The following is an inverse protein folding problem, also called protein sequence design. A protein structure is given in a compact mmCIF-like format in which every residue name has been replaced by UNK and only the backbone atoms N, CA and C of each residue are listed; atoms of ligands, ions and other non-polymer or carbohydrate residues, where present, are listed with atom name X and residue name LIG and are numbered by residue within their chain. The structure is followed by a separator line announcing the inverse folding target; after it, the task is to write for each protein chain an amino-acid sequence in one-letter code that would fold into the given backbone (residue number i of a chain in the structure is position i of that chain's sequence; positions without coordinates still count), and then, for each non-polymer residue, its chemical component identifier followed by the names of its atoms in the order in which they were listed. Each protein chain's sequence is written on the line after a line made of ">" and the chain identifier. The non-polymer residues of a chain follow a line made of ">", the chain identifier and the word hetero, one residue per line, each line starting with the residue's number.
data_IF_476878842682
#
_entry.id   IF_476878842682
#
_cell.length_a   1.000
_cell.length_b   1.000
_cell.length_c   1.000
_cell.angle_alpha   90.00
_cell.angle_beta   90.00
_cell.angle_gamma   90.00
#
_symmetry.space_group_name_H-M   'P 1'
#
loop_
_entity.id
_entity.type
_entity.pdbx_description
1 polymer ?
#
# COMPACT_ATOMS: atom_id res chain seq x y z
N UNK A 1 26.09 -8.82 25.05
CA UNK A 1 24.87 -8.97 25.60
C UNK A 1 24.04 -9.75 24.79
N UNK A 2 23.68 -11.28 24.73
CA UNK A 2 22.89 -12.31 24.70
C UNK A 2 21.58 -12.12 24.70
N UNK A 3 21.07 -11.66 23.51
CA UNK A 3 19.57 -10.95 23.61
C UNK A 3 19.02 -11.99 24.22
N UNK A 4 17.41 -11.49 25.01
CA UNK A 4 16.76 -12.43 26.29
C UNK A 4 15.88 -13.37 24.80
N UNK A 5 16.09 -13.42 24.00
CA UNK A 5 14.94 -14.07 23.02
C UNK A 5 15.65 -14.14 21.63
N UNK A 6 16.04 -15.50 21.13
CA UNK A 6 16.34 -16.07 19.86
C UNK A 6 15.72 -15.47 18.75
N UNK A 7 16.08 -15.05 16.74
CA UNK A 7 15.15 -15.29 15.93
C UNK A 7 14.08 -15.75 15.88
N UNK A 8 14.45 -17.38 16.40
CA UNK A 8 13.55 -18.09 15.76
C UNK A 8 11.94 -18.43 17.08
N UNK A 9 12.45 -17.58 18.51
CA UNK A 9 11.65 -17.26 19.59
C UNK A 9 10.81 -16.16 18.90
N UNK A 10 11.24 -14.92 18.17
CA UNK A 10 10.10 -14.35 18.06
C UNK A 10 9.47 -15.03 16.49
N UNK A 11 9.71 -15.70 15.82
CA UNK A 11 8.56 -16.20 14.45
C UNK A 11 7.31 -16.59 15.14
N UNK A 12 6.27 -16.13 15.73
CA UNK A 12 5.16 -15.92 15.54
C UNK A 12 5.10 -16.56 14.35
N UNK A 13 4.65 -17.44 13.29
CA UNK A 13 3.91 -18.04 12.19
C UNK A 13 2.78 -17.91 12.42
N UNK A 14 2.05 -16.80 12.06
CA UNK A 14 0.30 -16.67 12.40
C UNK A 14 -0.08 -18.02 12.08
N UNK A 15 -0.71 -18.34 13.29
CA UNK A 15 -1.64 -19.81 12.84
C UNK A 15 -2.43 -19.65 11.72
N UNK A 16 -2.46 -20.32 10.41
CA UNK A 16 -3.16 -20.29 9.41
C UNK A 16 -4.51 -20.62 9.38
N UNK A 17 -5.67 -20.36 10.05
CA UNK A 17 -7.02 -21.15 9.85
C UNK A 17 -6.92 -22.16 8.62
N UNK A 18 -7.54 -23.36 9.22
CA UNK A 18 -7.45 -24.80 8.11
C UNK A 18 -8.84 -24.21 7.44
N UNK A 19 -8.98 -24.26 5.82
CA UNK A 19 -10.09 -24.57 4.77
C UNK A 19 -11.34 -24.84 5.41
N UNK A 20 -11.77 -24.88 6.27
CA UNK A 20 -12.90 -25.18 6.89
C UNK A 20 -13.59 -24.73 8.35
N UNK A 21 -12.67 -24.19 8.66
CA UNK A 21 -13.15 -23.39 10.34
C UNK A 21 -14.00 -22.23 10.29
N UNK A 22 -14.21 -21.84 8.97
CA UNK A 22 -15.32 -20.63 8.72
C UNK A 22 -16.58 -21.47 8.97
N UNK A 23 -16.82 -22.78 8.80
CA UNK A 23 -18.07 -23.69 8.79
C UNK A 23 -18.88 -23.27 7.07
N UNK A 24 -18.26 -22.58 6.25
CA UNK A 24 -19.44 -21.99 4.77
C UNK A 24 -18.74 -23.19 3.86
N UNK A 25 -17.59 -24.47 4.24
CA UNK A 25 -16.97 -24.90 3.65
C UNK A 25 -18.39 -26.50 3.09
N UNK A 26 -19.28 -26.31 4.19
CA UNK A 26 -20.02 -27.88 4.74
C UNK A 26 -21.41 -27.32 3.72
N UNK A 27 -21.78 -26.07 3.62
CA UNK A 27 -23.25 -25.04 3.20
C UNK A 27 -23.53 -24.90 1.83
N UNK A 28 -22.49 -25.13 0.80
CA UNK A 28 -22.27 -24.66 -0.02
C UNK A 28 -21.85 -25.93 -1.26
N UNK A 29 -22.51 -25.71 -2.55
CA UNK A 29 -21.44 -26.66 -3.52
C UNK A 29 -20.44 -26.78 -4.17
N UNK A 30 -20.00 -25.41 -4.13
CA UNK A 30 -18.34 -25.29 -4.81
C UNK A 30 -17.89 -24.49 -3.66
N UNK A 31 -17.23 -25.24 -2.67
CA UNK A 31 -16.48 -25.03 -1.69
C UNK A 31 -15.16 -24.67 -2.01
N UNK A 32 -14.77 -23.65 -1.54
CA UNK A 32 -13.04 -23.25 -1.26
C UNK A 32 -12.83 -22.98 -3.59
N UNK A 33 -13.66 -22.24 -3.91
CA UNK A 33 -13.71 -21.72 -5.58
C UNK A 33 -12.23 -21.61 -5.78
N UNK A 34 -11.60 -21.90 -6.46
CA UNK A 34 -10.69 -21.50 -6.76
C UNK A 34 -10.84 -20.29 -7.92
N UNK A 35 -9.41 -19.41 -8.12
CA UNK A 35 -9.78 -18.28 -9.30
C UNK A 35 -9.87 -18.82 -10.49
N UNK A 36 -10.69 -18.35 -11.45
CA UNK A 36 -11.41 -17.96 -12.91
C UNK A 36 -10.85 -17.11 -13.33
N UNK A 37 -10.81 -17.02 -15.06
CA UNK A 37 -10.01 -16.07 -16.36
C UNK A 37 -8.51 -16.61 -16.45
N UNK A 38 -8.08 -15.51 -17.20
CA UNK A 38 -6.98 -16.25 -18.10
C UNK A 38 -6.09 -14.63 -17.68
N UNK A 39 -6.55 -13.39 -17.39
CA UNK A 39 -5.50 -12.29 -16.73
C UNK A 39 -4.72 -11.83 -17.19
N UNK A 40 -4.54 -11.87 -18.78
CA UNK A 40 -3.66 -11.42 -19.95
C UNK A 40 -3.66 -9.99 -19.82
N UNK A 41 -4.55 -9.06 -18.74
CA UNK A 41 -3.29 -7.84 -18.31
C UNK A 41 -3.07 -7.79 -16.95
N UNK A 42 -2.59 -9.15 -16.35
CA UNK A 42 -2.51 -8.94 -15.35
C UNK A 42 -3.19 -8.43 -13.92
N UNK A 43 -4.41 -8.38 -14.32
CA UNK A 43 -5.31 -7.67 -13.33
C UNK A 43 -6.24 -9.03 -12.47
N UNK A 44 -5.94 -8.04 -11.06
CA UNK A 44 -6.94 -9.71 -10.41
C UNK A 44 -8.15 -8.91 -9.48
N UNK A 45 -9.28 -9.03 -9.66
CA UNK A 45 -10.25 -8.64 -9.46
C UNK A 45 -10.75 -9.49 -7.97
N UNK A 46 -10.89 -8.37 -6.68
CA UNK A 46 -11.41 -9.16 -5.71
C UNK A 46 -12.83 -9.27 -5.05
N UNK A 47 -13.97 -10.09 -5.50
CA UNK A 47 -14.88 -9.49 -4.74
C UNK A 47 -14.89 -9.95 -3.55
N UNK A 48 -17.18 -9.87 -2.75
CA UNK A 48 -17.09 -10.06 -1.82
C UNK A 48 -16.63 -11.88 -1.32
N UNK A 49 -17.81 -12.80 -1.80
CA UNK A 49 -18.12 -13.71 -1.96
C UNK A 49 -18.64 -14.53 -3.11
N UNK A 50 -18.99 -15.42 -3.55
CA UNK A 50 -19.59 -16.36 -4.58
C UNK A 50 -21.14 -15.75 -3.88
N UNK A 51 -22.20 -15.69 -4.85
CA UNK A 51 -23.36 -15.69 -4.84
C UNK A 51 -24.01 -17.35 -4.93
N UNK A 52 -25.62 -17.08 -5.09
CA UNK A 52 -25.65 -18.36 -4.97
C UNK A 52 -25.71 -18.89 -6.75
N UNK A 53 -25.78 -17.89 -7.52
CA UNK A 53 -25.63 -18.54 -9.31
C UNK A 53 -24.05 -18.65 -8.99
N UNK A 54 -22.63 -17.81 -8.62
CA UNK A 54 -21.54 -18.36 -8.78
C UNK A 54 -21.40 -19.95 -8.08
N UNK A 55 -21.92 -19.70 -6.79
CA UNK A 55 -22.06 -21.10 -5.94
C UNK A 55 -22.40 -22.63 -6.97
N UNK A 56 -23.47 -22.16 -7.59
CA UNK A 56 -23.85 -23.18 -8.35
C UNK A 56 -22.67 -23.90 -9.69
N UNK A 57 -22.81 -22.65 -10.30
CA UNK A 57 -21.73 -22.95 -11.77
C UNK A 57 -20.61 -22.69 -11.35
N UNK A 58 -20.12 -22.79 -9.67
CA UNK A 58 -18.41 -22.65 -10.21
C UNK A 58 -17.57 -22.27 -10.10
N UNK A 59 -18.03 -20.74 -10.56
CA UNK A 59 -16.99 -19.65 -11.29
C UNK A 59 -17.36 -18.22 -11.00
N UNK A 60 -16.83 -17.01 -10.66
CA UNK A 60 -16.85 -16.19 -10.28
C UNK A 60 -17.77 -14.64 -11.50
N UNK A 61 -18.34 -13.96 -10.47
CA UNK A 61 -18.94 -13.12 -11.61
C UNK A 61 -20.01 -13.08 -12.34
N UNK A 62 -20.91 -14.19 -12.58
CA UNK A 62 -21.67 -14.76 -13.32
C UNK A 62 -22.87 -14.48 -13.15
N UNK A 63 -23.56 -14.14 -11.66
CA UNK A 63 -24.68 -13.75 -11.17
C UNK A 63 -25.00 -11.55 -11.56
N UNK A 64 -26.22 -11.09 -11.16
CA UNK A 64 -26.56 -9.88 -11.93
C UNK A 64 -25.42 -9.13 -11.36
N UNK A 65 -24.60 -9.03 -9.90
CA UNK A 65 -23.55 -8.05 -9.90
C UNK A 65 -22.83 -8.20 -11.37
N UNK A 66 -22.00 -9.76 -11.97
CA UNK A 66 -21.18 -9.84 -12.53
C UNK A 66 -21.42 -9.24 -13.98
N UNK A 67 -22.77 -9.48 -14.59
CA UNK A 67 -23.39 -8.84 -15.77
C UNK A 67 -23.43 -7.37 -15.37
N UNK A 68 -23.36 -6.81 -14.44
CA UNK A 68 -23.12 -5.38 -14.59
C UNK A 68 -22.03 -4.97 -14.32
N UNK A 69 -20.84 -5.60 -14.17
CA UNK A 69 -19.48 -5.68 -14.28
C UNK A 69 -18.90 -5.63 -15.33
N UNK A 70 -19.50 -6.51 -16.24
CA UNK A 70 -19.06 -7.01 -17.52
C UNK A 70 -19.63 -6.18 -18.66
N UNK A 71 -20.78 -5.56 -18.34
CA UNK A 71 -21.15 -4.40 -19.22
C UNK A 71 -20.41 -2.75 -18.93
N UNK A 72 -19.99 -2.69 -17.81
CA UNK A 72 -19.17 -1.64 -17.74
C UNK A 72 -17.74 -2.31 -18.38
N UNK A 73 -16.83 -3.05 -17.85
CA UNK A 73 -15.45 -3.20 -18.55
C UNK A 73 -15.70 -3.33 -20.20
N UNK A 74 -16.69 -4.20 -20.73
CA UNK A 74 -16.73 -3.62 -21.76
C UNK A 74 -16.76 -2.46 -22.75
N UNK A 75 -17.27 -1.84 -21.95
CA UNK A 75 -17.33 -0.25 -22.67
C UNK A 75 -15.81 0.67 -22.23
N UNK A 76 -15.15 0.32 -21.28
CA UNK A 76 -13.44 0.87 -21.69
C UNK A 76 -12.89 -0.36 -21.90
N UNK A 77 -13.61 -1.47 -23.02
CA UNK A 77 -12.60 -2.40 -23.70
C UNK A 77 -11.50 -3.45 -23.14
N UNK A 78 -12.49 -3.78 -21.98
CA UNK A 78 -11.95 -5.31 -21.16
C UNK A 78 -13.08 -5.84 -21.19
N UNK A 79 -12.39 -7.48 -21.45
CA UNK A 79 -13.40 -8.73 -21.34
C UNK A 79 -12.90 -8.73 -19.73
N UNK A 80 -13.91 -9.34 -19.08
CA UNK A 80 -13.55 -9.39 -17.61
C UNK A 80 -13.18 -11.30 -17.13
N UNK A 81 -13.32 -12.22 -18.60
CA UNK A 81 -13.02 -13.25 -18.39
C UNK A 81 -11.05 -13.94 -19.03
N UNK A 82 -10.94 -12.74 -20.19
CA UNK A 82 -9.72 -12.97 -20.69
C UNK A 82 -9.01 -12.11 -20.18
N UNK A 83 -9.25 -10.69 -19.74
CA UNK A 83 -8.42 -9.88 -19.55
C UNK A 83 -8.05 -10.22 -18.28
N UNK A 84 -8.70 -10.60 -17.17
CA UNK A 84 -8.47 -10.61 -15.70
C UNK A 84 -8.45 -11.79 -15.13
N UNK A 85 -7.94 -12.01 -14.06
CA UNK A 85 -8.13 -13.22 -12.95
C UNK A 85 -9.84 -12.58 -12.04
N UNK A 86 -10.24 -13.44 -11.29
CA UNK A 86 -11.14 -13.12 -10.90
C UNK A 86 -10.90 -13.81 -9.39
N UNK A 87 -11.58 -13.58 -7.83
CA UNK A 87 -11.23 -14.11 -6.95
C UNK A 87 -12.38 -13.52 -6.03
N UNK A 88 -12.52 -13.82 -4.69
CA UNK A 88 -13.28 -13.31 -3.72
C UNK A 88 -12.59 -13.42 -2.17
N UNK A 89 -12.90 -12.50 -1.29
CA UNK A 89 -12.61 -12.55 -0.03
C UNK A 89 -12.97 -13.59 0.59
N UNK A 90 -13.88 -13.79 0.31
CA UNK A 90 -14.69 -15.86 1.24
C UNK A 90 -14.52 -16.93 -0.28
N UNK A 91 -13.98 -17.56 -0.48
CA UNK A 91 -14.04 -19.11 -1.46
C UNK A 91 -14.95 -19.86 -1.37
N UNK A 92 -16.00 -19.48 -0.34
CA UNK A 92 -17.19 -20.11 -0.63
C UNK A 92 -18.54 -19.12 -0.10
N UNK A 93 -19.39 -19.95 -0.94
CA UNK A 93 -21.26 -19.12 -0.56
C UNK A 93 -21.60 -19.15 0.72
N UNK A 94 -22.25 -17.89 1.55
CA UNK A 94 -22.01 -17.58 2.74
C UNK A 94 -23.77 -18.00 3.02
N UNK A 95 -24.64 -18.66 1.99
CA UNK A 95 -25.90 -19.39 2.36
C UNK A 95 -26.89 -18.28 1.68
N UNK A 96 -28.11 -18.52 1.40
CA UNK A 96 -29.66 -17.95 1.17
C UNK A 96 -29.39 -16.48 1.87
N UNK A 97 -29.52 -15.32 0.71
CA UNK A 97 -29.73 -14.09 0.94
C UNK A 97 -28.65 -13.54 1.37
N UNK A 98 -27.28 -14.35 0.80
CA UNK A 98 -25.69 -13.37 0.57
C UNK A 98 -25.64 -12.69 1.93
N UNK A 99 -25.62 -12.94 2.72
CA UNK A 99 -25.39 -12.07 4.12
C UNK A 99 -24.32 -11.64 4.18
N UNK A 100 -24.01 -10.36 4.59
CA UNK A 100 -22.59 -9.89 4.42
C UNK A 100 -21.40 -10.52 5.36
N UNK A 101 -20.56 -11.06 4.69
CA UNK A 101 -19.48 -12.21 5.47
C UNK A 101 -19.08 -11.46 7.41
N UNK A 102 -18.63 -12.30 8.16
CA UNK A 102 -18.35 -11.76 9.43
C UNK A 102 -17.07 -11.77 9.04
N UNK A 103 -16.26 -10.60 10.19
CA UNK A 103 -14.50 -10.81 10.62
C UNK A 103 -14.39 -11.78 10.51
N UNK A 104 -14.38 -12.54 11.53
CA UNK A 104 -14.14 -13.68 11.52
C UNK A 104 -14.08 -14.63 10.36
N UNK A 105 -15.03 -14.74 9.17
CA UNK A 105 -15.01 -15.43 7.89
C UNK A 105 -14.18 -15.08 7.27
N UNK A 106 -14.28 -13.88 7.31
CA UNK A 106 -13.24 -12.68 6.62
C UNK A 106 -11.23 -12.89 7.09
N UNK A 107 -11.34 -12.89 8.23
CA UNK A 107 -9.94 -13.20 9.02
C UNK A 107 -9.76 -14.83 8.06
N UNK A 108 -10.84 -16.12 8.45
CA UNK A 108 -10.60 -17.66 8.25
C UNK A 108 -9.86 -17.73 6.47
N UNK A 109 -10.69 -17.20 5.90
CA UNK A 109 -10.09 -16.70 4.48
C UNK A 109 -9.25 -16.40 3.57
N UNK A 110 -9.05 -15.35 4.49
CA UNK A 110 -8.43 -14.45 4.43
C UNK A 110 -6.28 -14.94 3.59
N UNK A 111 -6.26 -16.31 4.16
CA UNK A 111 -5.29 -16.87 3.65
C UNK A 111 -5.28 -17.32 2.25
N UNK A 112 -6.30 -17.71 1.90
CA UNK A 112 -6.57 -18.01 0.60
C UNK A 112 -6.39 -16.92 -0.99
N UNK A 113 -6.80 -15.70 -0.41
CA UNK A 113 -6.73 -15.01 -0.91
C UNK A 113 -5.09 -14.12 -0.94
N UNK A 114 -4.52 -14.68 -0.08
CA UNK A 114 -3.19 -14.17 0.09
C UNK A 114 -2.06 -15.08 -0.81
N UNK A 115 -2.35 -16.38 -0.53
CA UNK A 115 -2.11 -17.44 -1.33
C UNK A 115 -2.19 -17.03 -3.59
N UNK A 116 -3.36 -16.78 -3.42
CA UNK A 116 -3.61 -16.68 -5.17
C UNK A 116 -3.12 -15.43 -5.56
N UNK A 117 -2.78 -13.78 -4.97
CA UNK A 117 -2.12 -13.50 -5.07
C UNK A 117 -0.50 -13.35 -5.10
N UNK A 118 -0.20 -13.91 -4.30
CA UNK A 118 1.39 -14.28 -4.39
C UNK A 118 1.77 -15.69 -5.43
N UNK A 119 0.77 -16.34 -6.02
CA UNK A 119 0.36 -17.43 -7.32
C UNK A 119 0.31 -16.32 -8.32
N UNK A 120 -0.83 -15.62 -8.35
CA UNK A 120 -0.82 -14.58 -9.80
C UNK A 120 0.47 -13.59 -10.03
N UNK A 121 0.89 -12.98 -8.64
CA UNK A 121 1.53 -11.55 -8.93
C UNK A 121 1.01 -10.90 -9.96
N UNK A 122 -0.30 -10.06 -9.62
CA UNK A 122 -0.84 -9.35 -10.71
C UNK A 122 -0.25 -7.86 -10.21
N UNK A 123 -0.08 -7.03 -11.57
CA UNK A 123 0.19 -5.23 -11.42
C UNK A 123 -0.58 -4.96 -11.10
N UNK A 124 -1.92 -5.31 -10.90
CA UNK A 124 -3.52 -4.47 -10.50
C UNK A 124 -4.35 -5.08 -9.69
N UNK A 125 -4.82 -4.79 -8.44
CA UNK A 125 -5.63 -5.41 -7.72
C UNK A 125 -6.83 -4.71 -7.26
N UNK A 126 -7.90 -5.13 -8.11
CA UNK A 126 -9.37 -4.33 -7.78
C UNK A 126 -10.42 -4.92 -7.03
N UNK A 127 -10.06 -4.31 -5.76
CA UNK A 127 -11.06 -4.73 -4.69
C UNK A 127 -12.49 -4.09 -4.79
N UNK A 128 -13.90 -4.95 -5.26
CA UNK A 128 -14.92 -4.36 -5.04
C UNK A 128 -15.72 -4.32 -3.75
N UNK A 129 -15.84 -3.59 -3.22
CA UNK A 129 -16.55 -3.17 -1.76
C UNK A 129 -15.74 -3.79 -0.36
N UNK A 130 -16.31 -2.80 0.33
CA UNK A 130 -15.65 -2.76 2.16
C UNK A 130 -15.29 -4.36 2.24
N UNK A 131 -15.81 -5.60 1.75
CA UNK A 131 -15.41 -6.59 2.62
C UNK A 131 -14.28 -6.72 2.00
N UNK A 132 -14.03 -7.07 0.76
CA UNK A 132 -12.51 -6.94 -0.18
C UNK A 132 -11.19 -6.05 0.13
N UNK A 133 -11.94 -5.08 0.42
CA UNK A 133 -11.15 -4.07 1.34
C UNK A 133 -10.88 -4.37 2.62
N UNK A 134 -11.74 -5.00 3.41
CA UNK A 134 -11.41 -5.19 5.13
C UNK A 134 -10.15 -6.56 4.74
N UNK A 135 -10.42 -7.24 3.45
CA UNK A 135 -9.92 -8.57 3.79
C UNK A 135 -8.17 -8.81 3.48
N UNK A 136 -7.65 -7.35 2.41
CA UNK A 136 -6.53 -7.18 2.53
C UNK A 136 -5.64 -5.88 2.86
N UNK A 137 -6.66 -4.60 2.74
CA UNK A 137 -6.04 -3.71 3.70
C UNK A 137 -6.31 -3.64 4.80
N UNK A 138 -7.39 -4.18 5.34
CA UNK A 138 -7.82 -3.91 6.45
C UNK A 138 -6.75 -4.88 7.67
N UNK A 139 -6.25 -6.08 6.94
CA UNK A 139 -5.28 -6.72 8.08
C UNK A 139 -3.81 -6.46 8.17
N UNK A 140 -3.56 -4.98 7.59
CA UNK A 140 -2.25 -4.29 7.80
C UNK A 140 -2.67 -3.36 8.08
N UNK A 141 -3.46 -2.54 7.81
CA UNK A 141 -3.81 -1.62 8.49
C UNK A 141 -4.49 -1.37 10.61
N UNK A 142 -3.44 -0.76 11.03
CA UNK A 142 -3.81 -0.34 12.16
C UNK A 142 -4.94 -0.06 12.46
N UNK A 143 -5.42 0.80 12.13
CA UNK A 143 -6.99 1.01 12.50
C UNK A 143 -7.87 0.90 12.03
N UNK A 144 -9.77 1.58 12.30
CA UNK A 144 -10.73 0.80 11.94
C UNK A 144 -10.72 1.37 10.13
N UNK A 145 -10.60 0.54 9.32
CA UNK A 145 -10.56 0.25 8.13
C UNK A 145 -12.10 1.27 7.46
N UNK A 146 -12.90 1.63 8.65
CA UNK A 146 -14.24 2.42 8.14
C UNK A 146 -14.70 1.90 6.71
N UNK A 147 -16.09 3.29 6.24
CA UNK A 147 -16.58 2.64 5.63
C UNK A 147 -15.62 2.71 3.81
N UNK A 148 -16.49 2.26 3.43
CA UNK A 148 -15.58 2.12 1.91
C UNK A 148 -15.70 3.39 1.02
N UNK A 149 -16.45 4.70 1.01
CA UNK A 149 -16.24 5.53 0.69
C UNK A 149 -14.98 6.42 1.04
N UNK A 150 -14.06 5.82 2.02
CA UNK A 150 -12.63 6.66 2.30
C UNK A 150 -12.03 5.78 1.39
N UNK A 151 -12.14 4.68 0.60
CA UNK A 151 -11.05 4.17 0.13
C UNK A 151 -11.70 3.72 -1.87
N UNK A 152 -12.54 4.07 -2.66
CA UNK A 152 -12.77 4.37 -3.72
C UNK A 152 -12.08 5.10 -4.39
N UNK A 153 -11.70 5.16 -5.59
CA UNK A 153 -10.92 5.73 -6.70
C UNK A 153 -9.59 5.69 -5.91
N UNK A 154 -9.20 5.70 -4.88
CA UNK A 154 -7.46 5.09 -4.64
C UNK A 154 -6.85 4.49 -5.49
N UNK A 155 -5.13 5.02 -5.68
CA UNK A 155 -4.70 3.91 -6.65
C UNK A 155 -3.19 3.67 -5.50
N UNK A 156 -3.45 2.68 -4.66
CA UNK A 156 -2.38 2.52 -3.49
C UNK A 156 -1.17 1.46 -3.76
N UNK A 157 0.13 2.25 -3.76
CA UNK A 157 1.24 1.38 -4.46
C UNK A 157 1.33 0.21 -2.96
N UNK A 158 1.28 -0.95 -3.30
CA UNK A 158 1.28 -1.67 -2.15
C UNK A 158 2.74 -2.66 -2.19
N UNK A 159 3.48 -2.56 -0.98
CA UNK A 159 4.94 -2.62 -1.30
C UNK A 159 4.69 -4.57 -0.95
N UNK A 160 4.18 -5.14 0.08
CA UNK A 160 4.10 -6.44 -0.03
C UNK A 160 3.47 -7.74 -1.31
N UNK A 161 2.78 -6.84 -2.22
CA UNK A 161 2.97 -7.65 -3.41
C UNK A 161 3.50 -7.08 -4.53
N UNK A 162 4.19 -6.07 -4.08
CA UNK A 162 4.70 -4.73 -5.46
C UNK A 162 3.43 -4.81 -6.67
N UNK A 163 2.26 -4.03 -6.34
CA UNK A 163 0.63 -4.40 -6.58
C UNK A 163 0.42 -2.96 -6.30
N UNK A 164 -0.57 -2.56 -7.48
CA UNK A 164 -1.46 -1.26 -7.29
C UNK A 164 -2.50 -1.86 -6.59
N UNK A 165 -3.38 -1.43 -5.53
CA UNK A 165 -4.38 -1.69 -4.85
C UNK A 165 -5.71 -0.91 -5.05
N UNK A 166 -6.60 -1.10 -5.99
CA UNK A 166 -7.58 -0.21 -6.27
C UNK A 166 -8.87 -0.35 -5.81
N UNK A 167 -9.46 0.46 -4.77
CA UNK A 167 -10.64 0.11 -4.29
C UNK A 167 -11.58 0.39 -4.89
N UNK A 168 -13.15 0.49 -5.38
CA UNK A 168 -14.19 0.74 -5.75
C UNK A 168 -15.32 0.01 -4.77
N UNK A 169 -16.49 0.56 -5.53
CA UNK A 169 -17.95 -0.14 -4.90
C UNK A 169 -17.92 -1.43 -5.04
N UNK A 170 -19.02 -2.11 -4.68
CA UNK A 170 -19.37 -3.85 -5.23
C UNK A 170 -20.47 -3.48 -6.22
N UNK A 171 -20.10 -3.56 -7.20
CA UNK A 171 -21.51 -3.97 -8.52
C UNK A 171 -23.21 -3.79 -8.09
N UNK A 172 -23.22 -4.82 -7.04
CA UNK A 172 -24.36 -5.10 -6.70
C UNK A 172 -24.89 -3.48 -5.51
N UNK A 173 -24.12 -2.73 -5.19
CA UNK A 173 -24.38 -1.17 -4.97
C UNK A 173 -24.93 -0.53 -5.81
N UNK A 174 -24.27 -0.69 -7.01
CA UNK A 174 -24.93 0.05 -8.08
C UNK A 174 -26.36 0.13 -8.55
N UNK A 175 -26.55 -1.36 -8.78
CA UNK A 175 -27.52 -2.05 -9.21
C UNK A 175 -29.24 -1.87 -8.01
N UNK A 176 -28.36 -1.40 -6.47
CA UNK A 176 -29.34 -0.98 -5.55
C UNK A 176 -29.98 0.33 -5.73
N UNK A 177 -28.92 1.11 -6.19
CA UNK A 177 -29.31 2.81 -6.00
C UNK A 177 -29.25 3.26 -7.84
N UNK A 178 -29.41 3.08 -8.74
CA UNK A 178 -30.07 3.48 -10.20
C UNK A 178 -29.52 4.63 -10.26
N UNK A 179 -28.00 5.01 -9.93
CA UNK A 179 -27.91 6.69 -10.20
C UNK A 179 -26.58 6.23 -11.29
N UNK A 180 -27.17 7.26 -12.14
CA UNK A 180 -25.85 7.39 -13.53
C UNK A 180 -24.96 7.94 -12.71
N UNK A 181 -24.54 8.81 -11.81
CA UNK A 181 -24.09 9.51 -11.95
C UNK A 181 -22.48 8.46 -10.64
N UNK A 182 -23.11 7.89 -9.97
CA UNK A 182 -22.63 6.37 -9.48
C UNK A 182 -21.73 5.34 -10.24
N UNK A 183 -22.70 5.52 -11.30
CA UNK A 183 -22.23 4.49 -12.52
C UNK A 183 -20.86 4.91 -12.88
N UNK A 184 -21.09 6.56 -13.39
CA UNK A 184 -19.92 7.19 -14.14
C UNK A 184 -18.10 6.89 -13.25
N UNK A 185 -18.58 7.28 -11.72
CA UNK A 185 -17.51 7.43 -11.17
C UNK A 185 -17.21 5.61 -11.15
N UNK A 186 -17.71 5.04 -10.88
CA UNK A 186 -17.50 3.35 -11.23
C UNK A 186 -16.75 3.25 -11.92
N UNK A 187 -16.73 3.36 -13.41
CA UNK A 187 -15.83 3.34 -14.56
C UNK A 187 -15.30 4.21 -14.43
N UNK A 188 -14.90 5.08 -14.02
CA UNK A 188 -13.58 6.30 -13.93
C UNK A 188 -12.54 5.30 -12.97
N UNK A 189 -13.42 4.22 -11.77
CA UNK A 189 -12.20 3.94 -10.74
C UNK A 189 -11.58 2.65 -11.82
N UNK A 190 -12.58 2.38 -12.30
CA UNK A 190 -12.21 0.95 -13.01
C UNK A 190 -10.86 1.14 -14.13
N UNK A 191 -10.93 2.69 -15.43
CA UNK A 191 -10.68 2.97 -16.30
C UNK A 191 -9.22 3.77 -15.71
N UNK A 192 -8.82 4.07 -14.75
CA UNK A 192 -7.56 4.68 -13.82
C UNK A 192 -7.19 3.28 -13.48
N UNK A 193 -7.88 2.40 -12.87
CA UNK A 193 -7.34 0.93 -12.39
C UNK A 193 -6.49 -0.22 -13.38
N UNK A 194 -7.26 0.14 -14.46
CA UNK A 194 -6.65 -0.84 -16.06
C UNK A 194 -5.90 0.19 -16.41
N UNK A 195 -5.51 1.76 -16.62
CA UNK A 195 -4.64 2.42 -17.17
C UNK A 195 -3.07 2.59 -16.24
N UNK A 196 -3.07 1.42 -14.91
CA UNK A 196 -2.06 1.16 -14.79
C UNK A 196 -0.65 -0.05 -15.48
N UNK A 197 0.17 0.70 -15.55
CA UNK A 197 1.45 0.06 -16.07
C UNK A 197 2.20 -0.20 -15.21
N UNK A 198 2.86 -1.35 -15.65
CA UNK A 198 3.72 -2.00 -14.14
C UNK A 198 3.84 -2.15 -13.20
N UNK A 199 4.54 -2.84 -12.38
CA UNK A 199 4.86 -2.96 -10.54
C UNK A 199 5.10 -1.35 -9.96
N UNK A 200 4.35 -1.01 -9.15
CA UNK A 200 4.50 0.18 -8.15
C UNK A 200 6.13 0.31 -8.07
N UNK A 201 6.82 -0.44 -7.84
CA UNK A 201 8.09 -0.56 -7.75
C UNK A 201 8.72 -1.37 -8.53
N UNK A 202 9.88 -0.69 -9.01
CA UNK A 202 10.93 -1.48 -10.20
C UNK A 202 12.09 -2.24 -9.25
N UNK A 203 12.37 -1.39 -8.29
CA UNK A 203 13.63 -2.04 -7.68
C UNK A 203 12.97 -3.33 -6.44
N UNK A 204 13.45 -4.22 -6.05
CA UNK A 204 13.45 -4.88 -4.97
C UNK A 204 14.68 -3.93 -3.98
N UNK A 205 14.33 -2.80 -2.93
CA UNK A 205 14.99 -2.80 -2.53
C UNK A 205 16.10 -4.00 -0.99
N UNK A 206 17.43 -4.37 -1.67
CA UNK A 206 18.23 -5.10 -1.34
C UNK A 206 17.72 -4.40 0.41
N UNK A 207 17.09 -5.66 1.20
CA UNK A 207 16.72 -5.17 2.84
C UNK A 207 18.18 -5.57 3.36
N UNK A 208 19.29 -6.33 2.73
CA UNK A 208 20.35 -6.67 3.25
C UNK A 208 21.87 -5.21 3.26
N UNK A 209 21.17 -4.45 1.96
CA UNK A 209 22.13 -2.95 1.82
C UNK A 209 22.51 -2.15 2.86
N UNK A 210 22.69 -2.61 3.25
CA UNK A 210 23.61 -1.85 4.35
C UNK A 210 24.48 -0.31 4.00
N UNK A 211 23.81 0.55 3.31
CA UNK A 211 24.50 1.99 2.89
C UNK A 211 25.78 2.37 3.81
N UNK A 212 26.62 2.22 3.48
CA UNK A 212 27.73 2.81 4.03
C UNK A 212 27.51 3.92 4.79
N UNK A 213 27.73 4.13 6.17
CA UNK A 213 27.01 5.03 6.72
C UNK A 213 29.06 5.69 7.48
N UNK A 214 28.98 6.76 7.26
CA UNK A 214 30.30 7.89 7.55
C UNK A 214 29.96 8.45 8.28
N UNK A 215 30.21 8.47 9.91
CA UNK A 215 30.17 9.41 10.58
C UNK A 215 31.26 10.68 10.58
N UNK A 216 31.20 11.27 10.20
CA UNK A 216 31.24 12.82 9.83
C UNK A 216 31.61 13.73 11.29
N UNK A 217 32.82 14.15 11.76
CA UNK A 217 33.14 14.86 12.99
C UNK A 217 33.68 15.95 12.13
N UNK A 218 34.46 16.06 10.99
CA UNK A 218 34.86 17.64 10.68
C UNK A 218 33.67 18.36 9.75
N UNK A 219 33.32 19.91 10.26
CA UNK A 219 32.21 20.28 9.72
C UNK A 219 32.91 20.68 8.28
N UNK A 220 34.12 21.00 7.97
CA UNK A 220 34.48 21.27 6.64
C UNK A 220 34.09 20.00 5.38
N UNK A 221 34.27 19.18 6.13
CA UNK A 221 34.08 17.53 5.27
C UNK A 221 32.24 17.76 5.08
N UNK A 222 31.75 18.32 5.79
CA UNK A 222 29.99 18.34 5.45
C UNK A 222 29.63 19.49 4.55
N UNK A 223 30.58 20.93 4.50
CA UNK A 223 30.41 21.64 3.72
C UNK A 223 30.58 21.41 2.01
N UNK A 224 31.86 20.39 1.96
CA UNK A 224 31.85 19.84 0.28
C UNK A 224 31.13 18.82 0.04
N UNK A 225 30.35 18.17 0.87
CA UNK A 225 29.38 17.04 0.39
C UNK A 225 28.42 17.94 -0.03
N UNK A 226 28.02 18.79 1.08
CA UNK A 226 26.73 19.50 0.55
C UNK A 226 26.99 20.61 -0.56
N UNK A 227 27.60 20.92 -0.54
CA UNK A 227 28.28 21.97 -2.23
C UNK A 227 27.95 21.00 -3.38
N UNK A 228 29.01 19.20 -3.42
CA UNK A 228 28.58 18.77 -4.28
C UNK A 228 27.43 18.15 -4.36
N UNK A 229 26.49 17.66 -3.36
CA UNK A 229 24.96 17.35 -3.46
C UNK A 229 23.98 18.22 -4.01
N UNK A 230 24.26 20.02 -3.92
CA UNK A 230 23.43 21.07 -4.28
C UNK A 230 23.59 21.03 -5.69
N UNK A 231 25.07 20.84 -6.55
CA UNK A 231 25.67 20.48 -7.92
C UNK A 231 25.05 19.62 -8.60
N UNK A 232 25.26 18.15 -7.67
CA UNK A 232 24.55 17.13 -8.44
C UNK A 232 23.22 17.02 -8.76
N UNK A 233 22.49 18.17 -7.84
CA UNK A 233 21.00 18.10 -7.79
C UNK A 233 20.23 16.74 -8.22
N UNK A 234 20.55 15.63 -7.06
CA UNK A 234 19.83 14.54 -7.09
C UNK A 234 19.03 14.39 -6.08
N UNK A 235 18.06 13.37 -5.80
CA UNK A 235 16.97 13.46 -4.41
C UNK A 235 17.91 13.06 -3.57
N UNK A 236 17.99 13.53 -2.27
CA UNK A 236 18.48 12.61 -1.62
C UNK A 236 17.68 12.89 0.20
N UNK A 237 17.72 11.67 1.02
CA UNK A 237 16.69 11.55 2.00
C UNK A 237 17.58 12.66 3.30
N UNK A 238 17.14 13.32 4.24
CA UNK A 238 17.64 13.82 5.49
C UNK A 238 17.32 13.57 6.90
N UNK A 239 17.74 13.26 7.94
CA UNK A 239 16.74 13.11 8.91
C UNK A 239 17.69 13.63 9.96
N UNK A 240 16.84 14.47 11.51
CA UNK A 240 17.16 15.32 12.43
C UNK A 240 17.21 14.55 13.52
N UNK A 241 18.08 13.93 14.27
CA UNK A 241 18.36 13.76 15.78
C UNK A 241 18.02 15.04 16.72
N UNK A 242 16.89 14.91 17.46
CA UNK A 242 16.50 16.16 18.20
C UNK A 242 16.18 15.48 19.88
N UNK A 243 16.64 16.47 20.89
CA UNK A 243 16.35 16.16 22.02
C UNK A 243 14.65 16.22 22.21
N UNK A 244 13.79 16.49 21.24
CA UNK A 244 12.26 16.34 21.26
C UNK A 244 11.93 16.46 19.78
N UNK A 245 10.73 15.82 19.41
CA UNK A 245 9.65 15.62 18.25
C UNK A 245 9.04 17.42 18.18
N UNK A 246 9.53 18.26 19.07
CA UNK A 246 8.62 19.78 19.54
C UNK A 246 9.85 20.79 19.25
N UNK A 247 9.97 21.77 18.31
CA UNK A 247 11.04 22.51 18.14
C UNK A 247 10.84 23.74 19.28
N UNK A 248 9.68 23.84 19.85
CA UNK A 248 9.29 25.15 20.30
C UNK A 248 9.92 25.35 21.76
N UNK A 249 10.64 24.42 22.29
CA UNK A 249 10.63 24.17 23.80
C UNK A 249 12.01 25.25 24.02
N UNK A 250 12.37 25.85 25.09
CA UNK A 250 13.71 26.57 25.20
C UNK A 250 14.99 25.56 25.03
N UNK A 251 14.82 23.96 25.52
CA UNK A 251 15.73 22.94 25.79
C UNK A 251 15.97 22.47 24.43
N UNK A 252 14.95 22.46 23.44
CA UNK A 252 14.83 21.54 22.09
C UNK A 252 16.00 22.20 21.09
N UNK A 253 16.70 21.29 21.19
CA UNK A 253 17.74 21.10 20.04
C UNK A 253 17.75 20.58 18.75
N UNK A 254 18.84 20.49 17.77
CA UNK A 254 19.00 19.35 16.96
C UNK A 254 20.68 18.83 17.52
N UNK A 255 20.86 17.78 17.60
CA UNK A 255 21.92 17.14 18.32
C UNK A 255 22.99 16.42 16.77
N UNK A 256 22.57 16.00 16.03
CA UNK A 256 22.91 15.70 14.62
C UNK A 256 22.29 15.43 14.39
N UNK A 257 22.98 15.48 12.81
CA UNK A 257 22.24 15.26 11.16
C UNK A 257 22.60 14.47 10.01
N UNK A 258 21.63 13.32 9.75
CA UNK A 258 22.38 12.55 8.42
C UNK A 258 21.48 13.03 6.99
N UNK A 259 22.19 12.90 5.56
CA UNK A 259 21.87 12.63 4.60
C UNK A 259 22.32 11.26 3.83
N UNK A 260 21.53 11.04 2.94
CA UNK A 260 22.17 10.12 2.01
C UNK A 260 21.17 10.50 0.44
N UNK A 261 22.13 10.01 -0.40
CA UNK A 261 21.37 10.02 -1.90
C UNK A 261 20.53 8.11 -2.23
N UNK A 262 21.14 7.47 -1.12
CA UNK A 262 20.59 6.28 -1.22
C UNK A 262 21.74 4.95 -1.62
N UNK A 263 22.87 5.55 -1.84
CA UNK A 263 24.54 4.69 -1.25
C UNK A 263 24.87 4.96 -0.63
N UNK A 264 25.48 6.05 -0.39
CA UNK A 264 26.37 7.01 1.15
C UNK A 264 24.91 7.40 1.88
N UNK A 265 25.45 6.91 3.13
CA UNK A 265 24.97 8.19 4.23
C UNK A 265 26.30 8.39 5.22
N UNK A 266 25.78 9.25 5.35
CA UNK A 266 26.74 11.05 6.03
C UNK A 266 25.75 11.82 7.18
N UNK A 267 26.21 11.10 8.76
CA UNK A 267 26.29 11.32 10.05
C UNK A 267 26.79 12.30 10.59
N UNK A 268 26.59 13.31 10.91
CA UNK A 268 27.70 14.76 11.50
C UNK A 268 26.73 15.13 12.61
N UNK A 269 27.36 15.51 13.98
CA UNK A 269 26.93 16.47 14.99
C UNK A 269 26.78 17.81 14.28
N UNK A 270 25.64 18.13 14.56
CA UNK A 270 25.03 19.18 14.74
C UNK A 270 25.77 20.62 14.62
N UNK A 271 26.79 21.02 14.66
CA UNK A 271 27.91 21.98 14.41
C UNK A 271 28.86 23.09 13.87
N UNK A 272 29.11 24.26 14.06
CA UNK A 272 29.91 24.88 13.21
C UNK A 272 28.94 24.76 11.61
N UNK A 273 30.11 24.65 10.98
CA UNK A 273 30.00 25.46 9.56
C UNK A 273 29.03 24.21 8.88
N UNK A 274 28.72 23.11 9.51
CA UNK A 274 27.89 22.00 9.08
C UNK A 274 26.53 22.67 8.78
N UNK A 275 26.13 23.31 9.95
CA UNK A 275 24.50 24.20 10.65
C UNK A 275 24.49 24.97 8.84
N UNK A 276 25.29 26.32 8.74
CA UNK A 276 24.71 26.89 7.67
C UNK A 276 24.86 26.38 6.04
N UNK A 277 25.75 25.27 6.07
CA UNK A 277 25.57 24.39 4.52
C UNK A 277 24.37 23.40 4.41
N UNK A 278 23.90 23.05 5.65
CA UNK A 278 22.54 21.98 5.54
C UNK A 278 21.62 23.46 5.38
N UNK A 279 21.42 24.75 5.61
CA UNK A 279 20.59 25.73 5.72
C UNK A 279 20.52 25.82 4.25
N UNK A 280 21.79 26.10 3.48
CA UNK A 280 21.75 26.25 1.87
C UNK A 280 21.27 25.12 1.40
N UNK A 281 21.62 23.93 1.46
CA UNK A 281 20.81 22.61 0.46
C UNK A 281 19.56 22.62 1.23
N UNK A 282 19.00 22.78 2.48
CA UNK A 282 17.50 22.62 2.46
C UNK A 282 16.17 23.81 1.53
N UNK A 283 17.14 24.94 1.79
CA UNK A 283 16.70 26.10 0.74
C UNK A 283 16.73 25.77 -0.71
N UNK A 284 17.93 24.99 -1.14
CA UNK A 284 17.91 24.51 -2.57
C UNK A 284 17.06 24.16 -3.16
N UNK A 285 17.40 23.81 -4.85
CA UNK A 285 16.25 23.01 -5.49
C UNK A 285 16.40 21.74 -5.74
N UNK A 286 17.53 21.23 -4.76
CA UNK A 286 17.39 19.61 -5.01
C UNK A 286 16.10 19.00 -4.06
N UNK A 287 15.38 17.57 -4.70
CA UNK A 287 14.56 17.10 -4.19
C UNK A 287 14.83 16.85 -2.75
N UNK A 288 13.96 16.91 -1.97
CA UNK A 288 14.28 16.24 -0.47
C UNK A 288 12.84 15.25 0.05
N UNK A 289 13.69 14.15 0.53
CA UNK A 289 12.77 13.36 1.35
C UNK A 289 12.96 13.13 2.64
N UNK A 290 12.18 12.71 3.55
CA UNK A 290 12.40 12.86 4.56
C UNK A 290 11.32 11.53 5.62
N UNK A 291 11.20 10.90 6.39
CA UNK A 291 10.60 10.28 7.11
C UNK A 291 9.24 10.77 7.62
N UNK A 292 9.65 12.01 8.31
CA UNK A 292 8.63 12.30 9.31
C UNK A 292 8.59 14.01 8.68
N UNK A 293 8.04 14.66 7.31
CA UNK A 293 8.46 15.44 6.74
C UNK A 293 7.80 16.82 7.08
N UNK A 294 6.15 16.75 8.58
CA UNK A 294 6.52 17.76 8.93
C UNK A 294 6.76 17.55 10.50
N UNK A 295 7.82 16.97 10.59
CA UNK A 295 8.91 17.67 12.10
C UNK A 295 9.85 17.73 11.48
N UNK A 296 10.61 17.61 10.31
CA UNK A 296 11.66 18.15 9.90
C UNK A 296 11.71 19.41 9.13
N UNK A 297 10.74 19.91 8.77
CA UNK A 297 10.36 20.71 7.92
C UNK A 297 9.69 21.95 9.18
N UNK A 298 9.41 21.42 10.63
CA UNK A 298 9.32 22.38 11.70
C UNK A 298 10.60 22.79 12.32
N UNK A 299 11.59 21.65 12.35
CA UNK A 299 13.02 21.81 13.18
C UNK A 299 13.37 22.75 12.19
N UNK A 300 13.76 22.76 10.94
CA UNK A 300 13.91 23.72 9.40
C UNK A 300 13.56 24.79 9.93
N UNK A 301 12.66 24.92 9.83
CA UNK A 301 11.89 26.66 10.33
C UNK A 301 12.43 27.22 11.58
N UNK A 302 12.06 26.76 12.72
CA UNK A 302 13.01 27.02 13.83
C UNK A 302 14.32 27.33 13.83
N UNK A 303 15.14 26.12 12.89
CA UNK A 303 16.41 26.37 13.37
C UNK A 303 17.23 27.95 11.93
N UNK A 304 16.52 27.79 10.82
CA UNK A 304 16.94 28.66 9.81
C UNK A 304 15.56 29.85 9.60
N UNK A 305 14.30 29.86 9.85
CA UNK A 305 13.88 31.25 9.37
C UNK A 305 12.85 30.49 8.38
N UNK A 306 13.39 29.11 7.45
CA UNK A 306 12.42 29.28 6.24
C UNK A 306 12.35 27.43 6.32
N UNK A 307 11.62 27.37 5.24
CA UNK A 307 11.35 25.91 5.38
C UNK A 307 11.86 25.01 4.33
N UNK A 308 11.17 24.07 4.20
CA UNK A 308 12.47 23.27 3.20
C UNK A 308 11.43 23.20 2.00
N UNK A 309 12.93 23.46 1.08
CA UNK A 309 12.26 23.39 -0.33
C UNK A 309 12.28 22.30 -0.92
N UNK A 310 11.41 21.70 -2.20
CA UNK A 310 10.97 20.66 -3.01
C UNK A 310 10.98 19.50 -2.50
N UNK A 311 10.17 19.16 -1.34
CA UNK A 311 9.98 17.99 -1.12
C UNK A 311 9.53 17.24 -2.41
N UNK A 312 10.24 15.70 -1.87
CA UNK A 312 9.39 14.61 -2.85
C UNK A 312 8.76 13.39 -2.11
N UNK A 313 7.54 13.69 -2.24
CA UNK A 313 6.58 12.60 -2.13
C UNK A 313 6.46 11.22 -2.95
#
# INVERSE_FOLDING_TARGET
>A
MSGFFTSDQLSTTPVIPRCSSCGLRYKCNSPNMEFTGEGKRRVLIVAEAPGRDEDQEGTQLVGKAGKKLRGILKSIGVDLDRDCWKTNALTCWPGEGNPKPTDKQISYCRANLLRTIQELEPVTIILLGGTAVKSLIGYVWKEAVGKIGRWVGWQIPDRRFNAWICPTWHPSYLLRQDDKVLELWFRRHLKAAFEKEGKPYENEIDLKYVPDVFIEHDPKTIVRLVDDFIRINKPLTFDYETTSIKPEGDWAEIVCCSFSDGEDTFAFPWQGEAIPAMGRLLKSRVPKIAWNLKMEDRWTRKEFGHAVRNWLW
#
